data_IF_359954658411
#
_entry.id   IF_359954658411
#
_cell.length_a   1.000
_cell.length_b   1.000
_cell.length_c   1.000
_cell.angle_alpha   90.00
_cell.angle_beta   90.00
_cell.angle_gamma   90.00
#
_symmetry.space_group_name_H-M   'P 1'
#
loop_
_entity.id
_entity.type
_entity.pdbx_description
1 polymer ?
#
# COMPACT_ATOMS: atom_id res chain seq x y z
N UNK A 1 1.54 20.30 -13.33
CA UNK A 1 1.72 20.30 -12.05
C UNK A 1 1.68 21.15 -10.84
N UNK A 2 2.34 22.15 -11.79
CA UNK A 2 2.36 23.79 -10.98
C UNK A 2 0.69 24.31 -10.33
N UNK A 3 -0.29 24.61 -10.84
CA UNK A 3 -1.20 24.49 -10.73
C UNK A 3 -2.32 23.91 -9.51
N UNK A 4 -2.09 22.75 -9.74
CA UNK A 4 -2.44 21.73 -8.50
C UNK A 4 -1.77 21.87 -7.12
N UNK A 5 -0.24 22.47 -7.07
CA UNK A 5 0.58 22.31 -5.84
C UNK A 5 0.02 24.37 -5.61
N UNK A 6 -0.58 25.03 -6.01
CA UNK A 6 -1.04 26.10 -5.90
C UNK A 6 -2.32 26.22 -5.21
N UNK A 7 -3.00 25.47 -6.06
CA UNK A 7 -4.68 25.35 -5.36
C UNK A 7 -4.09 24.55 -4.12
N UNK A 8 -3.63 23.19 -3.74
CA UNK A 8 -3.12 22.97 -2.56
C UNK A 8 -2.61 23.60 -1.37
N UNK A 9 -2.06 25.33 -1.73
CA UNK A 9 -1.72 26.08 -0.54
C UNK A 9 -2.16 27.18 -0.80
N UNK A 10 -3.65 27.49 -1.24
CA UNK A 10 -4.80 27.98 -1.40
C UNK A 10 -4.71 29.37 -2.10
N UNK A 11 -4.08 29.24 -3.44
CA UNK A 11 -3.38 30.90 -3.69
C UNK A 11 -4.58 30.69 -4.68
N UNK A 12 -5.12 31.86 -4.45
CA UNK A 12 -6.22 32.78 -5.33
C UNK A 12 -6.32 32.81 -6.87
N UNK A 13 -5.18 32.67 -7.67
CA UNK A 13 -4.93 32.95 -8.52
C UNK A 13 -4.40 31.67 -9.61
N UNK A 14 -4.38 30.34 -8.84
CA UNK A 14 -3.69 29.60 -9.95
C UNK A 14 -4.50 29.15 -10.78
N UNK A 15 -5.84 29.56 -11.37
CA UNK A 15 -6.06 29.04 -12.76
C UNK A 15 -5.72 29.90 -13.84
N UNK A 16 -5.22 31.20 -13.91
CA UNK A 16 -5.00 31.93 -14.84
C UNK A 16 -3.53 32.77 -14.36
N UNK A 17 -2.87 32.04 -13.57
CA UNK A 17 -1.56 32.87 -13.64
C UNK A 17 -0.55 32.69 -14.97
N UNK A 18 0.04 33.78 -15.27
CA UNK A 18 0.94 33.56 -16.19
C UNK A 18 2.64 33.99 -15.92
N UNK A 19 3.39 33.10 -16.10
CA UNK A 19 5.00 33.14 -15.53
C UNK A 19 5.36 34.23 -16.06
N UNK A 20 4.83 34.55 -17.63
CA UNK A 20 6.12 35.55 -18.67
C UNK A 20 5.42 37.15 -17.93
N UNK A 21 4.46 37.40 -17.67
CA UNK A 21 4.34 38.68 -17.03
C UNK A 21 5.12 38.90 -16.00
N UNK A 22 5.83 39.59 -15.90
CA UNK A 22 6.28 40.05 -14.46
C UNK A 22 5.74 40.93 -13.20
N UNK A 23 4.82 41.29 -13.52
CA UNK A 23 3.76 41.78 -12.52
C UNK A 23 3.07 40.70 -11.87
N UNK A 24 2.84 39.44 -12.58
CA UNK A 24 1.85 38.32 -12.00
C UNK A 24 2.67 37.33 -11.17
N UNK A 25 4.00 37.46 -11.88
CA UNK A 25 4.83 36.51 -11.60
C UNK A 25 5.74 37.01 -10.09
N UNK A 26 5.92 38.75 -10.25
CA UNK A 26 6.57 38.74 -8.62
C UNK A 26 5.41 38.95 -7.58
N UNK A 27 4.21 38.78 -8.07
CA UNK A 27 3.00 38.94 -7.57
C UNK A 27 2.87 37.38 -7.14
N UNK A 28 3.78 36.84 -7.71
CA UNK A 28 3.39 35.28 -7.01
C UNK A 28 4.63 34.80 -5.86
N UNK A 29 5.62 35.66 -6.08
CA UNK A 29 6.93 35.58 -5.14
C UNK A 29 6.81 36.06 -3.78
N UNK A 30 6.01 37.86 -4.16
CA UNK A 30 5.85 38.24 -3.05
C UNK A 30 4.56 37.75 -2.00
N UNK A 31 3.27 36.66 -2.86
CA UNK A 31 2.55 35.71 -2.18
C UNK A 31 3.73 34.69 -1.09
N UNK A 32 4.28 34.01 -1.90
CA UNK A 32 4.93 32.80 -1.22
C UNK A 32 5.80 33.34 0.01
N UNK A 33 6.63 34.25 -0.40
CA UNK A 33 7.34 34.62 0.63
C UNK A 33 6.47 35.14 2.16
N UNK A 34 5.49 36.49 1.54
CA UNK A 34 4.82 36.89 2.83
C UNK A 34 4.06 36.13 3.64
N UNK A 35 3.09 34.69 2.79
CA UNK A 35 2.26 34.09 3.17
C UNK A 35 2.35 32.41 3.56
N UNK A 36 3.50 31.88 2.84
CA UNK A 36 3.98 30.43 2.95
C UNK A 36 5.41 30.31 3.44
N UNK A 37 6.51 31.01 3.15
CA UNK A 37 7.96 30.91 3.26
C UNK A 37 8.21 31.57 4.68
N UNK A 38 8.45 32.92 4.84
CA UNK A 38 8.28 34.00 5.68
C UNK A 38 9.44 33.80 6.09
N UNK A 39 10.78 33.49 5.12
CA UNK A 39 11.90 33.29 5.90
C UNK A 39 12.52 34.60 6.51
N UNK A 40 12.36 36.01 5.77
CA UNK A 40 12.88 36.94 6.11
C UNK A 40 11.87 37.31 7.68
N UNK A 41 10.66 36.43 8.11
CA UNK A 41 10.34 37.11 9.16
C UNK A 41 8.83 38.46 8.54
N UNK A 42 8.01 38.22 9.22
CA UNK A 42 6.76 39.44 9.05
C UNK A 42 7.15 40.94 8.94
N UNK A 43 8.25 41.36 9.27
CA UNK A 43 8.70 42.75 9.01
C UNK A 43 9.75 43.07 7.53
N UNK A 44 10.71 42.53 6.99
CA UNK A 44 11.97 42.56 6.22
C UNK A 44 11.22 42.16 4.83
N UNK A 45 9.93 42.07 3.90
CA UNK A 45 9.84 41.61 2.88
C UNK A 45 10.53 43.47 1.83
N UNK A 46 10.72 44.14 2.49
CA UNK A 46 10.63 45.45 1.97
C UNK A 46 10.90 45.65 0.58
N UNK A 47 12.21 44.50 0.34
CA UNK A 47 13.05 44.82 -1.22
C UNK A 47 12.00 43.67 -2.07
N UNK A 48 11.42 42.66 -1.65
CA UNK A 48 10.34 42.00 -2.21
C UNK A 48 8.83 42.36 -2.25
N UNK A 49 8.53 42.89 -1.29
CA UNK A 49 7.05 43.58 -1.42
C UNK A 49 6.62 44.46 -2.58
N UNK A 50 7.80 45.44 -3.02
CA UNK A 50 7.77 46.53 -4.15
C UNK A 50 7.85 45.73 -5.21
N UNK A 51 6.53 45.33 -6.56
CA UNK A 51 6.73 44.35 -7.18
C UNK A 51 7.28 45.24 -8.52
N UNK A 52 7.04 47.06 -8.41
CA UNK A 52 7.58 47.81 -9.69
C UNK A 52 9.05 47.95 -9.48
N UNK A 53 9.80 48.13 -8.27
CA UNK A 53 11.34 48.76 -7.65
C UNK A 53 11.81 47.94 -8.96
N UNK A 54 13.19 48.61 -9.53
CA UNK A 54 14.17 48.37 -10.68
C UNK A 54 15.29 47.31 -9.58
N UNK A 55 15.37 47.63 -7.82
CA UNK A 55 16.61 46.70 -8.02
C UNK A 55 15.47 45.07 -7.38
N UNK A 56 14.26 45.22 -7.49
CA UNK A 56 13.68 43.92 -6.89
C UNK A 56 14.56 41.97 -8.21
N UNK A 57 15.33 42.41 -8.58
CA UNK A 57 15.54 41.19 -9.38
C UNK A 57 17.08 40.71 -8.69
N UNK A 58 17.50 42.07 -8.47
CA UNK A 58 19.17 41.68 -8.02
C UNK A 58 18.36 41.42 -6.12
N UNK A 59 17.18 42.17 -5.46
CA UNK A 59 17.04 41.28 -4.06
C UNK A 59 16.17 39.77 -4.46
N UNK A 60 16.04 39.42 -5.43
CA UNK A 60 15.35 38.23 -5.73
C UNK A 60 16.82 37.15 -5.54
N UNK A 61 17.65 37.39 -6.88
CA UNK A 61 18.37 36.54 -6.62
C UNK A 61 19.49 36.22 -5.14
N UNK A 62 19.39 37.42 -4.75
CA UNK A 62 20.24 37.33 -3.01
C UNK A 62 18.96 36.37 -2.42
N UNK A 63 17.57 36.43 -2.04
CA UNK A 63 16.89 35.42 -1.54
C UNK A 63 16.73 33.86 -2.23
N UNK A 64 17.43 33.64 -3.18
CA UNK A 64 17.35 32.78 -3.93
C UNK A 64 18.65 32.22 -3.18
N UNK A 65 19.95 32.36 -2.95
CA UNK A 65 21.52 32.47 -2.74
C UNK A 65 20.83 32.15 -0.83
N UNK A 66 20.19 32.93 -0.10
CA UNK A 66 19.84 32.56 1.10
C UNK A 66 18.74 31.85 0.85
N UNK A 67 18.28 31.06 0.35
CA UNK A 67 17.53 29.93 0.41
C UNK A 67 17.82 28.57 -0.13
N UNK A 68 19.31 28.67 -0.24
CA UNK A 68 20.31 27.57 -0.73
C UNK A 68 19.92 27.45 -2.02
N UNK A 69 19.17 27.79 -3.19
CA UNK A 69 18.39 27.43 -4.49
C UNK A 69 19.48 27.00 -5.26
N UNK A 70 19.46 26.01 -5.75
CA UNK A 70 20.65 25.17 -6.46
C UNK A 70 20.83 25.47 -8.43
N UNK A 71 21.66 26.36 -8.30
CA UNK A 71 22.01 26.68 -10.07
C UNK A 71 21.15 25.59 -10.91
N UNK A 72 20.84 24.83 -11.29
CA UNK A 72 20.28 24.21 -11.86
C UNK A 72 18.84 24.12 -12.35
N UNK A 73 18.33 25.00 -11.02
CA UNK A 73 16.65 25.15 -10.89
C UNK A 73 17.00 26.66 -11.29
N UNK A 74 17.76 27.51 -11.29
CA UNK A 74 17.76 28.83 -11.72
C UNK A 74 17.61 29.64 -13.29
N UNK A 75 17.62 27.67 -14.20
CA UNK A 75 17.53 28.23 -15.63
C UNK A 75 16.56 28.52 -16.40
N UNK A 76 14.98 28.88 -15.38
CA UNK A 76 13.85 29.35 -16.20
C UNK A 76 13.03 29.24 -14.81
N UNK A 77 11.96 30.87 -15.11
CA UNK A 77 10.93 31.28 -14.17
C UNK A 77 10.23 30.04 -13.66
N UNK A 78 9.89 29.07 -15.00
CA UNK A 78 8.65 27.87 -14.05
C UNK A 78 9.78 27.08 -13.22
N UNK A 79 10.87 26.86 -13.56
CA UNK A 79 12.11 25.72 -12.40
C UNK A 79 11.73 26.78 -11.07
N UNK A 80 12.07 27.81 -11.26
CA UNK A 80 12.54 28.89 -9.76
C UNK A 80 10.87 28.41 -9.02
N UNK A 81 9.53 28.75 -9.92
CA UNK A 81 8.56 29.17 -9.07
C UNK A 81 8.25 27.61 -8.20
N UNK A 82 8.29 26.11 -9.60
CA UNK A 82 8.57 24.65 -9.13
C UNK A 82 9.00 24.58 -7.68
N UNK A 83 10.46 25.41 -7.71
CA UNK A 83 11.14 24.59 -6.78
C UNK A 83 10.44 25.51 -5.56
N UNK A 84 10.56 27.20 -5.23
CA UNK A 84 10.02 27.62 -4.39
C UNK A 84 8.45 27.23 -3.71
N UNK A 85 7.58 26.53 -4.35
CA UNK A 85 5.93 26.20 -4.35
C UNK A 85 6.32 24.82 -3.36
N UNK A 86 7.87 23.64 -3.83
CA UNK A 86 8.15 22.43 -3.19
C UNK A 86 9.09 23.28 -1.59
N UNK A 87 9.31 24.42 -1.54
CA UNK A 87 10.11 24.75 -0.33
C UNK A 87 8.53 24.95 0.40
N UNK A 88 7.88 25.76 0.19
CA UNK A 88 7.12 26.59 0.87
C UNK A 88 5.64 25.35 1.35
N UNK A 89 5.55 24.32 0.87
CA UNK A 89 5.13 23.07 1.14
C UNK A 89 5.96 22.60 2.42
N UNK A 90 7.20 22.21 2.34
CA UNK A 90 7.90 21.61 3.28
C UNK A 90 7.75 22.72 4.33
N UNK A 91 8.34 24.03 4.69
CA UNK A 91 7.64 24.88 5.61
C UNK A 91 6.34 25.06 6.31
N UNK A 92 5.08 24.37 5.24
CA UNK A 92 4.54 24.75 6.24
C UNK A 92 3.80 23.33 6.52
N UNK A 93 4.39 22.64 6.20
CA UNK A 93 4.61 20.95 6.96
C UNK A 93 5.42 21.18 8.31
N UNK A 94 6.43 21.66 8.32
CA UNK A 94 7.30 21.55 9.35
C UNK A 94 6.79 22.86 10.86
N UNK A 95 6.12 23.51 10.20
CA UNK A 95 5.09 24.79 11.14
C UNK A 95 3.82 23.96 11.90
N UNK A 96 3.19 23.00 10.79
CA UNK A 96 2.03 22.46 11.42
C UNK A 96 2.63 21.50 12.47
N UNK A 97 4.01 20.67 12.49
CA UNK A 97 4.15 20.33 13.41
C UNK A 97 4.92 21.26 14.91
N UNK A 98 5.48 22.08 14.89
CA UNK A 98 5.43 23.41 15.45
C UNK A 98 4.58 23.60 16.20
N UNK A 99 3.33 23.61 15.86
CA UNK A 99 2.01 24.01 16.35
C UNK A 99 1.53 22.67 17.15
N UNK A 100 1.81 22.00 16.76
CA UNK A 100 1.60 20.41 17.49
C UNK A 100 1.99 20.16 18.57
N UNK A 101 3.07 20.78 18.94
CA UNK A 101 4.33 20.30 20.02
C UNK A 101 3.55 21.01 21.35
N UNK A 102 3.46 22.49 21.53
CA UNK A 102 2.99 23.48 22.30
C UNK A 102 1.25 22.93 22.81
N UNK A 103 0.53 22.62 21.87
CA UNK A 103 -0.92 21.94 22.17
C UNK A 103 -0.96 20.53 22.89
N UNK A 104 -0.11 19.20 22.01
CA UNK A 104 0.38 18.60 22.89
C UNK A 104 0.98 18.26 24.49
N UNK A 105 1.88 19.45 24.44
CA UNK A 105 2.54 20.21 26.40
C UNK A 105 1.34 20.47 27.10
N UNK A 106 0.49 21.57 26.51
CA UNK A 106 -0.86 21.85 27.35
C UNK A 106 -1.71 20.83 27.84
N UNK A 107 -1.98 19.61 26.75
CA UNK A 107 -2.13 18.59 27.65
C UNK A 107 -1.58 17.39 28.23
N UNK A 108 -0.42 17.48 28.31
CA UNK A 108 0.50 16.88 29.04
C UNK A 108 0.61 17.26 30.43
N UNK A 109 0.68 18.68 30.51
CA UNK A 109 0.44 19.39 31.72
C UNK A 109 -1.00 19.78 32.55
N UNK A 110 -1.48 18.94 33.29
CA UNK A 110 -2.98 18.31 33.62
C UNK A 110 -3.35 20.13 34.17
N UNK A 111 -3.54 21.04 33.67
CA UNK A 111 -4.49 21.87 33.85
C UNK A 111 -5.97 21.89 33.77
N UNK A 112 -6.41 20.54 34.33
CA UNK A 112 -8.01 20.32 34.59
C UNK A 112 -8.92 21.54 34.60
N UNK A 113 -9.36 21.69 33.15
CA UNK A 113 -10.55 21.76 32.74
C UNK A 113 -11.45 20.68 32.83
N UNK A 114 -12.09 20.47 34.66
CA UNK A 114 -12.97 19.54 34.33
C UNK A 114 -14.24 19.54 33.05
N UNK A 115 -14.06 18.20 32.61
CA UNK A 115 -15.19 17.82 31.71
C UNK A 115 -16.37 18.76 32.10
N UNK A 116 -16.99 19.88 31.75
CA UNK A 116 -18.36 20.11 31.79
C UNK A 116 -19.35 19.74 30.72
N UNK A 117 -18.95 19.28 29.63
CA UNK A 117 -19.82 18.79 28.16
C UNK A 117 -20.44 17.47 28.57
N UNK A 118 -19.01 16.39 29.21
CA UNK A 118 -19.46 14.69 28.87
C UNK A 118 -20.62 14.57 30.30
N UNK A 119 -21.03 15.46 31.75
CA UNK A 119 -21.90 14.71 32.40
C UNK A 119 -23.18 15.41 31.76
N UNK A 120 -23.02 16.80 30.38
CA UNK A 120 -24.96 16.51 29.94
C UNK A 120 -25.49 15.49 29.26
N UNK A 121 -24.43 14.49 29.24
CA UNK A 121 -25.15 13.21 28.50
C UNK A 121 -25.93 12.45 29.43
N UNK A 122 -25.37 12.74 30.78
CA UNK A 122 -25.81 11.76 31.93
C UNK A 122 -27.14 12.37 32.22
N UNK A 123 -27.66 13.45 32.28
CA UNK A 123 -28.94 14.14 32.68
C UNK A 123 -30.04 14.19 31.05
N UNK A 124 -29.77 13.42 30.55
CA UNK A 124 -30.34 13.58 28.83
C UNK A 124 -31.76 12.69 29.73
N UNK A 125 -32.99 13.26 29.30
CA UNK A 125 -33.96 12.49 29.71
C UNK A 125 -35.00 12.16 28.79
N UNK A 126 -35.84 11.08 27.99
CA UNK A 126 -36.66 10.98 26.82
C UNK A 126 -37.62 11.89 26.87
N UNK A 127 -37.82 12.66 27.99
CA UNK A 127 -39.26 13.71 28.07
C UNK A 127 -39.01 15.56 28.07
N UNK A 128 -37.76 15.17 27.25
CA UNK A 128 -37.11 16.45 26.46
C UNK A 128 -37.76 17.10 25.39
N UNK A 129 -37.99 17.87 25.38
CA UNK A 129 -38.39 18.78 23.96
C UNK A 129 -37.92 18.71 22.69
N UNK A 130 -36.48 18.92 23.20
CA UNK A 130 -35.72 18.77 22.10
C UNK A 130 -34.93 17.29 21.95
N UNK A 131 -35.37 16.37 22.90
CA UNK A 131 -35.36 15.08 21.95
C UNK A 131 -36.53 14.22 20.75
N UNK A 132 -37.32 15.21 21.10
CA UNK A 132 -38.55 14.55 20.41
C UNK A 132 -38.55 15.47 19.05
N UNK A 133 -37.98 16.92 18.89
CA UNK A 133 -37.62 17.41 17.62
C UNK A 133 -36.37 16.90 16.89
N UNK A 134 -35.77 15.94 17.83
CA UNK A 134 -34.32 15.43 16.99
C UNK A 134 -34.46 14.07 16.65
N UNK A 135 -35.47 13.35 17.13
CA UNK A 135 -35.85 11.93 16.62
C UNK A 135 -36.82 12.39 15.56
N UNK A 136 -37.82 13.77 15.44
CA UNK A 136 -38.20 13.81 14.17
C UNK A 136 -37.57 13.93 13.07
N UNK A 137 -36.32 15.14 13.40
CA UNK A 137 -35.83 15.47 12.41
C UNK A 137 -35.34 13.93 11.57
N UNK A 138 -34.49 12.78 12.54
CA UNK A 138 -34.23 11.70 11.60
C UNK A 138 -35.08 10.49 11.35
N UNK A 139 -35.98 10.74 12.04
CA UNK A 139 -37.82 10.29 11.34
C UNK A 139 -37.94 10.90 9.83
N UNK A 140 -37.94 12.02 9.33
CA UNK A 140 -37.89 13.03 8.42
C UNK A 140 -37.10 12.60 7.62
N UNK A 141 -35.99 12.69 7.80
CA UNK A 141 -34.66 12.32 7.13
C UNK A 141 -34.65 10.81 6.45
N UNK A 142 -35.04 9.75 7.22
CA UNK A 142 -35.42 8.52 7.01
C UNK A 142 -36.60 7.79 6.27
N UNK A 143 -37.68 9.09 6.18
CA UNK A 143 -38.68 9.21 5.70
C UNK A 143 -39.84 7.77 6.42
N UNK A 144 -39.20 7.97 8.12
CA UNK A 144 -40.51 7.23 8.75
C UNK A 144 -41.65 7.96 9.06
N UNK A 145 -42.63 7.40 9.28
CA UNK A 145 -43.54 8.21 10.10
C UNK A 145 -44.03 8.11 11.61
N UNK A 146 -44.22 9.46 11.65
CA UNK A 146 -44.02 9.56 13.18
C UNK A 146 -45.19 8.56 14.11
N UNK A 147 -44.77 8.24 15.23
CA UNK A 147 -46.22 7.34 15.98
C UNK A 147 -45.86 8.36 17.76
N UNK A 148 -46.85 8.08 18.28
CA UNK A 148 -47.30 8.42 19.53
C UNK A 148 -46.05 8.41 20.38
N UNK A 149 -45.59 7.36 20.07
CA UNK A 149 -43.97 6.79 21.22
C UNK A 149 -43.36 6.88 20.27
N UNK A 150 -42.37 8.18 21.12
CA UNK A 150 -40.95 8.73 20.01
C UNK A 150 -40.13 7.61 20.16
N UNK A 151 -39.92 6.48 21.04
CA UNK A 151 -39.11 5.77 21.36
C UNK A 151 -39.22 5.04 20.03
N UNK A 152 -40.77 4.19 20.02
CA UNK A 152 -40.71 3.55 18.57
C UNK A 152 -40.78 3.93 17.51
N UNK A 153 -40.30 5.51 17.39
CA UNK A 153 -40.20 6.48 16.25
C UNK A 153 -39.03 5.68 16.08
N UNK A 154 -38.50 6.10 16.81
CA UNK A 154 -36.49 6.08 16.87
C UNK A 154 -36.35 4.80 16.90
N UNK A 155 -36.38 3.45 17.17
CA UNK A 155 -36.36 1.89 17.20
C UNK A 155 -36.37 1.62 15.25
N UNK A 156 -37.91 2.29 15.10
CA UNK A 156 -38.15 2.29 13.47
C UNK A 156 -37.05 2.51 12.42
N UNK A 157 -37.05 4.10 13.17
CA UNK A 157 -35.99 4.95 12.33
C UNK A 157 -33.90 3.76 12.21
N UNK A 158 -33.95 2.81 13.35
CA UNK A 158 -32.93 2.11 13.30
C UNK A 158 -32.83 1.22 12.81
N UNK A 159 -34.20 0.75 12.55
CA UNK A 159 -34.39 -0.76 11.93
C UNK A 159 -34.69 -0.24 10.24
N UNK A 160 -34.82 0.65 10.02
CA UNK A 160 -34.59 0.97 8.40
C UNK A 160 -33.21 1.18 7.96
N UNK A 161 -32.20 1.80 8.87
CA UNK A 161 -30.49 2.20 8.45
C UNK A 161 -30.36 0.06 9.21
N UNK A 162 -30.62 -0.30 9.26
CA UNK A 162 -30.06 -1.45 9.88
C UNK A 162 -30.52 -2.63 8.02
N UNK A 163 -31.65 -2.21 7.80
CA UNK A 163 -32.39 -2.50 6.24
C UNK A 163 -31.71 -2.75 5.25
N UNK A 164 -31.81 -1.32 4.57
CA UNK A 164 -30.50 -0.60 4.18
C UNK A 164 -29.48 -1.31 4.08
N UNK A 165 -28.63 -1.17 4.88
CA UNK A 165 -27.41 -1.38 5.33
C UNK A 165 -27.19 -3.34 4.93
N UNK A 166 -28.61 -4.12 4.90
CA UNK A 166 -28.67 -5.13 4.60
C UNK A 166 -28.61 -5.38 3.25
N UNK A 167 -29.51 -4.46 2.45
CA UNK A 167 -29.89 -4.95 1.10
C UNK A 167 -28.52 -4.66 0.35
N UNK A 168 -27.88 -3.15 0.95
CA UNK A 168 -26.55 -3.07 0.16
C UNK A 168 -25.69 -4.29 0.21
N UNK A 169 -25.78 -4.55 1.68
CA UNK A 169 -25.02 -5.83 1.53
C UNK A 169 -25.52 -7.32 1.24
N UNK A 170 -26.84 -7.52 0.53
CA UNK A 170 -27.07 -8.68 0.02
C UNK A 170 -27.16 -8.37 -1.81
N UNK A 171 -26.89 -6.66 -1.88
CA UNK A 171 -27.17 -6.79 -3.45
C UNK A 171 -25.21 -6.89 -3.84
N UNK A 172 -24.45 -6.39 -2.87
CA UNK A 172 -23.09 -6.89 -3.46
C UNK A 172 -23.01 -8.05 -3.61
N UNK A 173 -23.56 -9.18 -2.26
CA UNK A 173 -23.21 -10.62 -2.70
C UNK A 173 -24.48 -11.34 -4.08
N UNK A 174 -25.39 -10.68 -4.40
CA UNK A 174 -25.65 -10.82 -5.52
C UNK A 174 -25.31 -10.83 -6.89
N UNK A 175 -24.06 -10.15 -7.04
CA UNK A 175 -22.90 -9.92 -7.87
C UNK A 175 -22.02 -10.71 -7.96
N UNK A 176 -21.70 -11.32 -7.25
CA UNK A 176 -20.38 -12.38 -6.96
C UNK A 176 -21.29 -13.52 -7.00
N UNK A 177 -21.27 -14.56 -8.51
CA UNK A 177 -21.44 -15.88 -8.08
C UNK A 177 -20.76 -16.65 -8.06
N UNK A 178 -20.35 -17.66 -7.14
CA UNK A 178 -19.84 -18.74 -6.49
C UNK A 178 -18.23 -18.78 -6.20
N UNK A 179 -17.94 -18.97 -4.75
CA UNK A 179 -17.64 -20.40 -3.89
C UNK A 179 -18.07 -20.76 -3.09
N UNK A 180 -17.98 -22.11 -2.68
CA UNK A 180 -18.80 -22.30 -1.25
C UNK A 180 -17.59 -22.47 -0.68
N UNK A 181 -17.28 -21.52 0.63
CA UNK A 181 -16.92 -21.69 1.43
C UNK A 181 -17.16 -21.19 3.01
N UNK A 182 -17.97 -20.05 2.78
CA UNK A 182 -18.25 -19.40 4.10
C UNK A 182 -19.50 -20.05 4.68
N UNK A 183 -19.27 -21.25 4.71
CA UNK A 183 -20.15 -22.28 6.07
C UNK A 183 -19.44 -22.29 7.60
N UNK A 184 -18.05 -22.02 7.10
CA UNK A 184 -17.14 -22.27 8.66
C UNK A 184 -16.51 -21.38 8.95
N UNK A 185 -16.85 -19.93 9.07
CA UNK A 185 -16.48 -19.14 9.59
C UNK A 185 -17.38 -18.22 10.90
N UNK A 186 -18.29 -19.02 11.43
CA UNK A 186 -19.14 -18.39 12.66
C UNK A 186 -18.85 -19.63 13.96
N UNK A 187 -17.67 -19.86 14.18
CA UNK A 187 -17.24 -21.03 14.88
C UNK A 187 -16.52 -21.01 15.37
N UNK A 188 -15.22 -19.60 14.93
CA UNK A 188 -14.14 -19.47 15.83
C UNK A 188 -14.71 -18.36 16.73
N UNK A 189 -14.54 -18.40 18.01
CA UNK A 189 -14.57 -16.61 19.10
C UNK A 189 -13.59 -16.11 18.66
N UNK A 190 -14.48 -15.17 18.40
CA UNK A 190 -13.20 -14.04 17.85
C UNK A 190 -12.35 -13.36 18.84
N UNK A 191 -11.31 -14.16 19.14
CA UNK A 191 -9.90 -13.36 20.05
C UNK A 191 -9.77 -12.27 19.70
N UNK A 192 -10.12 -11.17 20.21
CA UNK A 192 -9.57 -9.72 19.98
C UNK A 192 -8.00 -9.97 19.67
N UNK A 193 -7.86 -9.66 18.62
CA UNK A 193 -6.38 -8.80 18.35
C UNK A 193 -6.25 -7.68 19.44
N UNK A 194 -5.78 -7.72 20.02
CA UNK A 194 -4.71 -6.42 21.53
C UNK A 194 -4.07 -5.58 20.30
N UNK A 195 -4.10 -4.58 19.95
CA UNK A 195 -3.41 -3.20 19.30
C UNK A 195 -2.46 -3.23 19.60
N UNK A 196 -2.06 -3.17 20.96
CA UNK A 196 -1.01 -2.77 21.72
C UNK A 196 0.17 -4.29 21.52
N UNK A 197 0.07 -4.86 20.82
CA UNK A 197 1.22 -6.13 20.22
C UNK A 197 1.95 -5.51 19.10
N UNK A 198 1.43 -4.65 18.50
CA UNK A 198 1.77 -3.90 17.39
C UNK A 198 2.65 -2.74 17.82
N UNK A 199 4.61 -3.36 18.17
CA UNK A 199 5.08 -2.09 18.66
C UNK A 199 5.50 -0.88 17.56
N UNK A 200 5.09 0.04 18.17
CA UNK A 200 5.24 1.34 17.71
C UNK A 200 7.01 1.82 17.65
N UNK A 201 7.43 1.91 16.57
CA UNK A 201 8.68 2.56 16.49
C UNK A 201 9.42 4.12 16.88
N UNK A 202 8.03 4.46 17.30
CA UNK A 202 7.57 5.44 18.25
C UNK A 202 7.96 5.54 19.81
N UNK A 203 8.80 6.10 20.79
CA UNK A 203 8.97 5.71 21.86
C UNK A 203 7.91 6.59 22.26
N UNK A 204 6.27 6.04 22.62
CA UNK A 204 4.76 6.58 23.17
C UNK A 204 4.64 6.06 24.35
N UNK A 205 4.41 7.00 25.26
CA UNK A 205 4.47 6.11 26.84
C UNK A 205 3.30 6.35 27.21
N UNK A 206 1.89 6.33 25.75
CA UNK A 206 0.50 6.32 26.11
C UNK A 206 0.25 5.05 24.96
N UNK A 207 -0.36 4.43 26.32
CA UNK A 207 -1.01 2.79 25.58
C UNK A 207 -2.01 3.48 24.42
N UNK A 208 -3.26 3.87 24.13
CA UNK A 208 -4.00 4.67 23.61
C UNK A 208 -3.59 5.30 22.53
N UNK A 209 -2.36 5.79 22.59
CA UNK A 209 -1.49 6.70 21.58
C UNK A 209 -0.80 5.85 20.74
N UNK A 210 -0.19 4.50 21.18
CA UNK A 210 0.26 3.23 20.82
C UNK A 210 -0.76 2.44 19.20
N UNK A 211 -2.01 2.16 20.04
CA UNK A 211 -3.00 1.36 19.31
C UNK A 211 -3.58 2.76 18.14
N UNK A 212 -3.01 3.87 18.41
CA UNK A 212 -4.14 4.54 16.98
C UNK A 212 -3.14 4.37 16.08
N UNK A 213 -1.44 4.96 16.62
CA UNK A 213 -0.76 4.77 15.70
C UNK A 213 -0.40 3.50 14.92
N UNK A 214 -0.40 2.28 15.64
CA UNK A 214 -0.52 0.90 14.99
C UNK A 214 -1.28 1.25 13.63
N UNK A 215 -2.94 1.48 14.04
CA UNK A 215 -4.20 1.63 12.89
C UNK A 215 -3.89 2.36 11.87
N UNK A 216 -2.96 3.80 12.13
CA UNK A 216 -2.41 4.57 11.49
C UNK A 216 -1.21 4.12 9.95
N UNK A 217 -0.10 3.31 10.92
CA UNK A 217 0.74 2.35 10.33
C UNK A 217 -0.07 1.68 9.53
N UNK A 218 -0.86 0.92 9.91
CA UNK A 218 -1.69 -0.40 8.71
C UNK A 218 -2.23 0.51 7.84
N UNK A 219 -2.91 1.50 8.01
CA UNK A 219 -3.68 2.66 6.90
C UNK A 219 -2.69 2.81 6.41
N UNK A 220 -1.63 3.03 6.57
CA UNK A 220 -0.60 3.87 5.13
C UNK A 220 0.05 2.66 4.94
N UNK A 221 0.63 1.44 5.28
CA UNK A 221 0.95 0.58 4.20
C UNK A 221 0.16 -0.05 3.81
N UNK A 222 -1.38 -0.15 3.91
CA UNK A 222 -2.36 -0.04 2.98
C UNK A 222 -2.55 0.72 1.48
N UNK A 223 -1.83 1.94 1.92
CA UNK A 223 -2.33 2.72 0.93
C UNK A 223 -0.99 2.97 0.44
N UNK A 224 0.16 2.75 0.47
CA UNK A 224 1.38 2.59 -0.09
C UNK A 224 1.50 1.25 -1.09
N UNK A 225 0.95 0.07 -0.54
CA UNK A 225 0.65 -0.91 -1.38
C UNK A 225 -0.58 -0.42 -2.60
N UNK A 226 -1.10 -0.07 -2.50
CA UNK A 226 -2.02 0.17 -3.55
C UNK A 226 -1.93 1.08 -4.93
N UNK A 227 -0.81 2.42 -3.95
CA UNK A 227 0.00 3.17 -4.66
C UNK A 227 0.68 2.57 -5.31
N UNK A 228 1.44 1.36 -4.90
CA UNK A 228 2.59 0.64 -6.03
C UNK A 228 1.89 -0.44 -7.35
N UNK A 229 0.92 -1.09 -6.49
CA UNK A 229 -0.10 -1.54 -7.84
C UNK A 229 -0.50 -0.90 -8.75
N UNK A 230 -1.00 0.68 -8.57
CA UNK A 230 -1.34 1.75 -9.44
C UNK A 230 -0.12 1.59 -10.41
N UNK A 231 1.56 2.14 -9.53
CA UNK A 231 1.97 2.23 -10.66
C UNK A 231 2.53 1.15 -11.61
N UNK A 232 2.50 -0.18 -10.87
CA UNK A 232 2.90 -1.19 -11.88
C UNK A 232 1.52 -1.62 -12.78
N UNK A 233 0.44 -1.11 -12.58
CA UNK A 233 -0.80 -1.12 -13.20
C UNK A 233 -0.40 -0.10 -14.64
N UNK A 234 0.06 1.01 -14.16
CA UNK A 234 0.64 2.40 -15.34
C UNK A 234 1.82 1.50 -16.11
N UNK A 235 2.64 1.19 -15.38
CA UNK A 235 3.38 0.80 -16.51
C UNK A 235 3.38 -0.47 -17.54
N UNK A 236 2.24 -1.13 -16.93
CA UNK A 236 1.95 -2.14 -17.78
C UNK A 236 1.04 -1.60 -19.29
N UNK A 237 0.28 -0.40 -18.91
CA UNK A 237 -0.45 -0.13 -19.88
C UNK A 237 0.60 0.67 -20.87
N UNK A 238 1.59 1.38 -20.22
CA UNK A 238 2.35 2.40 -21.28
C UNK A 238 3.09 1.04 -21.79
N UNK A 239 3.57 -0.28 -21.70
CA UNK A 239 4.58 -1.27 -21.98
C UNK A 239 3.26 -1.78 -23.32
N UNK A 240 2.12 -1.99 -23.08
CA UNK A 240 1.04 -2.08 -24.05
C UNK A 240 1.36 -1.17 -25.29
N UNK A 241 0.92 0.36 -24.87
CA UNK A 241 1.16 1.40 -25.69
C UNK A 241 2.26 1.80 -26.44
N UNK A 242 3.30 1.80 -26.07
CA UNK A 242 4.90 1.58 -26.29
C UNK A 242 5.48 0.14 -27.66
N UNK A 243 4.05 -0.81 -27.52
CA UNK A 243 4.49 -2.13 -28.08
C UNK A 243 3.88 -1.67 -29.94
N UNK A 244 4.25 -0.63 -30.69
CA UNK A 244 4.10 -0.24 -32.07
C UNK A 244 5.49 -0.79 -32.40
N UNK A 245 6.33 -1.52 -33.53
CA UNK A 245 7.71 -1.66 -33.82
C UNK A 245 7.21 -1.09 -35.67
N UNK A 246 8.32 -0.02 -35.25
CA UNK A 246 8.78 0.15 -36.93
C UNK A 246 10.35 -0.78 -36.76
N UNK A 247 10.21 -1.22 -37.27
CA UNK A 247 11.91 -2.17 -36.95
C UNK A 247 12.39 -1.96 -38.24
N UNK A 248 13.51 -1.45 -37.43
CA UNK A 248 15.07 -1.31 -38.08
C UNK A 248 15.72 -2.71 -37.92
N UNK A 249 15.47 -3.05 -39.50
CA UNK A 249 15.71 -4.91 -39.73
C UNK A 249 16.78 -5.58 -39.00
N UNK A 250 17.98 -4.61 -38.68
CA UNK A 250 19.63 -4.69 -37.85
C UNK A 250 19.11 -5.76 -36.81
N UNK A 251 18.06 -5.45 -36.21
CA UNK A 251 17.71 -5.89 -34.89
C UNK A 251 17.11 -7.00 -34.54
N UNK A 252 16.59 -7.99 -36.00
CA UNK A 252 16.30 -9.57 -36.16
C UNK A 252 16.25 -10.54 -34.81
N UNK A 253 16.77 -10.31 -33.91
CA UNK A 253 16.97 -10.88 -32.52
C UNK A 253 15.42 -10.54 -31.86
N UNK A 254 14.50 -9.61 -31.88
CA UNK A 254 13.71 -9.40 -30.88
C UNK A 254 12.69 -9.89 -31.03
N UNK A 255 12.35 -10.15 -32.57
CA UNK A 255 10.94 -11.05 -32.46
C UNK A 255 10.63 -12.29 -32.25
N UNK A 256 12.01 -13.13 -31.83
CA UNK A 256 11.86 -14.02 -31.45
C UNK A 256 11.35 -14.73 -29.89
N UNK A 257 11.15 -13.54 -28.98
CA UNK A 257 10.83 -13.35 -27.79
C UNK A 257 9.45 -13.99 -27.52
N UNK A 258 8.65 -13.57 -28.50
CA UNK A 258 6.89 -14.15 -28.48
C UNK A 258 6.63 -15.48 -28.96
N UNK A 259 7.51 -16.46 -27.86
CA UNK A 259 7.50 -17.27 -28.26
C UNK A 259 6.43 -17.70 -27.27
N UNK A 260 5.25 -18.31 -28.31
CA UNK A 260 3.96 -19.32 -27.13
C UNK A 260 4.59 -20.42 -26.19
N UNK A 261 4.04 -20.50 -25.12
CA UNK A 261 5.03 -20.39 -24.33
C UNK A 261 4.01 -22.29 -24.28
N UNK A 262 5.43 -23.16 -24.68
CA UNK A 262 4.49 -24.76 -24.87
C UNK A 262 4.27 -25.64 -23.33
N UNK A 263 5.53 -25.00 -22.76
CA UNK A 263 4.60 -25.32 -20.65
C UNK A 263 4.53 -24.39 -19.89
N UNK A 264 4.01 -24.57 -18.67
CA UNK A 264 3.47 -23.77 -17.63
C UNK A 264 4.90 -23.52 -16.72
N UNK A 265 4.44 -22.20 -16.06
CA UNK A 265 5.46 -21.75 -15.11
C UNK A 265 4.68 -22.03 -13.93
N UNK A 266 5.08 -22.87 -12.57
CA UNK A 266 4.47 -23.00 -11.21
C UNK A 266 5.59 -22.42 -10.29
N UNK A 267 4.27 -21.42 -9.56
CA UNK A 267 5.35 -20.68 -8.36
C UNK A 267 4.92 -21.28 -7.17
N UNK A 268 6.08 -21.82 -6.21
CA UNK A 268 5.37 -21.54 -4.92
C UNK A 268 6.26 -20.85 -4.05
N UNK A 269 5.45 -20.75 -3.53
CA UNK A 269 5.31 -18.98 -2.07
C UNK A 269 4.81 -19.81 -0.62
N UNK A 270 4.89 -19.21 0.27
CA UNK A 270 4.69 -18.84 1.64
C UNK A 270 5.87 -18.66 2.48
N UNK A 271 5.33 -18.56 3.85
CA UNK A 271 6.02 -18.49 4.68
C UNK A 271 7.77 -18.89 4.86
N UNK A 272 8.70 -18.22 5.29
CA UNK A 272 9.99 -19.03 5.79
C UNK A 272 9.57 -20.42 6.60
N UNK A 273 10.02 -21.35 6.28
CA UNK A 273 10.00 -22.43 7.20
C UNK A 273 8.12 -23.40 6.79
N UNK A 274 7.50 -23.29 5.98
CA UNK A 274 6.81 -23.53 5.61
C UNK A 274 6.72 -24.68 4.55
N UNK A 275 8.17 -25.20 4.23
CA UNK A 275 8.57 -26.50 3.56
C UNK A 275 8.58 -26.09 2.10
N UNK A 276 8.06 -25.09 1.45
CA UNK A 276 8.65 -24.58 0.26
C UNK A 276 9.94 -25.78 -0.58
N UNK A 277 11.27 -25.74 -0.07
CA UNK A 277 12.13 -26.07 -0.77
C UNK A 277 11.99 -27.29 -0.68
N UNK A 278 11.44 -28.64 0.41
CA UNK A 278 11.52 -29.77 0.53
C UNK A 278 10.43 -30.05 -0.37
N UNK A 279 9.38 -29.11 -0.45
CA UNK A 279 8.16 -29.88 -1.38
C UNK A 279 8.43 -29.80 -3.11
N UNK A 280 9.04 -28.26 -3.59
CA UNK A 280 9.26 -28.11 -5.18
C UNK A 280 10.69 -28.92 -5.51
N UNK A 281 11.71 -29.53 -4.71
CA UNK A 281 12.78 -30.05 -5.11
C UNK A 281 12.20 -31.98 -5.55
N UNK A 282 10.83 -31.94 -4.78
CA UNK A 282 10.23 -32.95 -5.07
C UNK A 282 9.50 -33.18 -6.14
N UNK A 283 8.76 -32.16 -6.28
CA UNK A 283 8.16 -31.46 -7.20
C UNK A 283 9.17 -32.02 -8.66
N UNK A 284 9.63 -31.33 -8.74
CA UNK A 284 10.43 -31.07 -10.31
C UNK A 284 11.57 -32.02 -10.45
N UNK A 285 11.84 -33.42 -9.80
CA UNK A 285 12.54 -34.60 -9.69
C UNK A 285 11.27 -35.46 -10.73
N UNK A 286 9.90 -35.20 -10.20
CA UNK A 286 9.10 -36.22 -11.17
C UNK A 286 8.35 -35.43 -11.94
N UNK A 287 8.58 -34.08 -12.05
CA UNK A 287 7.49 -33.61 -13.20
C UNK A 287 8.54 -33.06 -14.56
N UNK A 288 9.52 -33.10 -14.44
CA UNK A 288 10.92 -32.95 -15.42
C UNK A 288 10.64 -31.50 -15.80
N UNK A 289 10.25 -30.51 -14.91
CA UNK A 289 10.16 -28.85 -14.90
C UNK A 289 11.82 -28.30 -14.60
N UNK A 290 12.17 -27.20 -14.96
CA UNK A 290 13.01 -26.72 -14.22
C UNK A 290 12.72 -25.88 -13.36
N UNK A 291 13.70 -26.51 -11.83
CA UNK A 291 13.47 -25.96 -10.32
C UNK A 291 14.70 -24.35 -10.33
N UNK A 292 13.77 -23.62 -9.98
CA UNK A 292 14.61 -22.33 -9.73
C UNK A 292 14.69 -21.75 -8.46
N UNK A 293 15.32 -21.91 -7.56
CA UNK A 293 15.03 -20.94 -6.10
C UNK A 293 15.86 -20.21 -6.36
N UNK A 294 15.23 -19.17 -6.08
CA UNK A 294 15.84 -17.77 -6.36
C UNK A 294 16.39 -16.81 -5.40
N UNK A 295 16.47 -17.13 -4.50
CA UNK A 295 17.28 -16.88 -3.20
C UNK A 295 19.32 -17.23 -3.42
N UNK A 296 19.12 -18.63 -3.91
CA UNK A 296 20.25 -19.50 -4.18
C UNK A 296 20.75 -18.64 -5.43
N UNK A 297 20.07 -18.31 -6.45
CA UNK A 297 20.43 -18.11 -7.92
C UNK A 297 21.29 -16.53 -7.44
N UNK A 298 20.39 -16.01 -6.68
CA UNK A 298 20.70 -14.78 -6.41
C UNK A 298 22.27 -14.08 -5.75
N UNK A 299 22.37 -15.23 -4.68
CA UNK A 299 23.66 -15.78 -3.87
C UNK A 299 24.91 -15.43 -4.66
N UNK A 300 24.34 -17.17 -5.42
CA UNK A 300 25.08 -17.37 -6.45
C UNK A 300 26.26 -16.63 -7.47
N UNK A 301 25.37 -16.05 -7.79
CA UNK A 301 25.92 -14.88 -9.04
C UNK A 301 26.20 -13.46 -8.33
N UNK A 302 25.86 -13.12 -7.29
CA UNK A 302 26.18 -12.02 -6.46
C UNK A 302 25.16 -10.64 -6.83
N UNK A 303 24.05 -11.23 -6.71
CA UNK A 303 22.75 -10.34 -6.94
C UNK A 303 22.20 -9.71 -5.28
N UNK A 304 23.14 -9.55 -4.54
CA UNK A 304 22.80 -9.42 -3.39
C UNK A 304 23.32 -7.50 -3.72
N UNK A 305 22.76 -6.37 -2.94
CA UNK A 305 22.85 -4.93 -2.55
C UNK A 305 23.45 -4.51 -0.93
N UNK A 306 23.11 -5.11 -0.33
CA UNK A 306 23.96 -4.44 1.34
C UNK A 306 23.07 -5.63 1.77
N UNK A 307 24.05 -6.08 3.25
CA UNK A 307 23.35 -7.01 4.53
C UNK A 307 22.42 -5.94 5.18
N UNK A 308 21.03 -6.48 5.71
CA UNK A 308 20.80 -6.11 6.24
C UNK A 308 20.96 -6.63 7.79
N UNK A 309 21.66 -5.81 8.90
CA UNK A 309 21.85 -5.97 10.14
C UNK A 309 20.72 -6.70 11.36
N UNK A 310 19.68 -5.73 11.04
CA UNK A 310 18.77 -5.70 11.56
C UNK A 310 17.92 -6.94 11.38
N UNK A 311 17.19 -7.41 10.43
CA UNK A 311 16.81 -9.04 9.65
C UNK A 311 18.10 -9.90 9.78
N UNK A 312 19.11 -9.65 9.52
CA UNK A 312 20.34 -10.71 9.32
C UNK A 312 19.95 -11.32 7.99
N UNK A 313 19.85 -10.51 7.24
CA UNK A 313 19.85 -11.29 5.34
C UNK A 313 20.27 -10.43 4.94
N UNK A 314 20.72 -11.00 3.64
CA UNK A 314 21.04 -10.19 2.08
C UNK A 314 19.71 -9.49 1.61
N UNK A 315 20.42 -8.22 1.06
CA UNK A 315 19.14 -7.32 0.18
C UNK A 315 19.36 -7.58 -0.79
N UNK A 316 18.34 -8.74 -1.29
CA UNK A 316 18.39 -9.04 -2.93
C UNK A 316 18.78 -7.85 -3.91
N UNK A 317 19.36 -7.83 -4.82
CA UNK A 317 19.35 -7.06 -5.96
C UNK A 317 17.98 -7.48 -7.20
N UNK A 318 16.27 -7.53 -7.03
CA UNK A 318 15.61 -8.03 -7.57
C UNK A 318 15.70 -7.59 -9.24
N UNK A 319 16.16 -6.44 -9.23
CA UNK A 319 15.93 -6.15 -10.64
C UNK A 319 17.29 -6.94 -11.86
N UNK A 320 18.40 -6.94 -10.88
CA UNK A 320 19.53 -7.95 -11.79
C UNK A 320 18.99 -9.35 -11.63
N UNK A 321 18.24 -9.93 -10.46
CA UNK A 321 17.79 -11.14 -10.49
C UNK A 321 16.80 -11.01 -11.40
N UNK A 322 15.87 -10.67 -11.66
CA UNK A 322 14.62 -10.65 -12.87
C UNK A 322 15.40 -10.71 -13.98
N UNK A 323 16.34 -9.61 -14.32
CA UNK A 323 17.09 -9.56 -15.89
C UNK A 323 17.69 -10.80 -16.41
N UNK A 324 18.49 -11.63 -15.34
CA UNK A 324 18.90 -12.71 -15.59
C UNK A 324 18.20 -14.02 -15.49
N UNK A 325 16.87 -14.00 -14.91
CA UNK A 325 15.88 -15.37 -14.89
C UNK A 325 15.04 -15.10 -16.16
N UNK A 326 14.99 -13.91 -16.84
CA UNK A 326 13.63 -12.92 -17.81
C UNK A 326 13.66 -14.51 -18.73
N UNK A 327 14.80 -14.47 -19.52
CA UNK A 327 15.27 -15.59 -20.39
C UNK A 327 14.61 -16.84 -20.57
N UNK A 328 15.25 -17.52 -19.20
CA UNK A 328 14.33 -19.00 -18.61
C UNK A 328 12.97 -18.97 -18.53
N UNK A 329 12.06 -17.87 -17.71
CA UNK A 329 10.85 -17.88 -17.08
C UNK A 329 10.47 -17.34 -18.51
N UNK A 330 10.68 -16.90 -19.48
CA UNK A 330 9.63 -16.62 -21.17
C UNK A 330 9.62 -17.23 -21.64
N UNK A 331 10.38 -19.18 -21.42
CA UNK A 331 10.41 -20.21 -22.17
C UNK A 331 9.31 -20.85 -21.61
N UNK A 332 9.15 -21.10 -20.32
CA UNK A 332 7.90 -21.44 -20.13
C UNK A 332 8.90 -22.97 -18.84
N UNK A 333 7.98 -23.60 -19.05
CA UNK A 333 8.54 -25.08 -17.49
C UNK A 333 9.26 -25.54 -16.43
N UNK A 334 9.17 -24.13 -15.78
CA UNK A 334 9.73 -23.99 -14.89
C UNK A 334 8.79 -23.71 -13.30
N UNK A 335 9.44 -25.07 -12.25
CA UNK A 335 9.23 -24.50 -10.95
C UNK A 335 9.52 -23.83 -10.42
N UNK A 336 9.07 -22.54 -9.69
CA UNK A 336 9.78 -21.44 -9.46
C UNK A 336 9.79 -21.29 -7.46
N UNK A 337 10.43 -21.04 -6.74
CA UNK A 337 10.59 -20.75 -5.30
C UNK A 337 11.57 -19.52 -5.10
N UNK A 338 10.46 -18.65 -4.33
CA UNK A 338 10.31 -17.53 -3.67
C UNK A 338 10.03 -17.08 -2.92
N UNK A 339 9.93 -16.27 -1.90
CA UNK A 339 9.52 -15.50 -0.74
C UNK A 339 8.29 -14.57 -1.09
N UNK A 340 8.42 -13.46 -2.19
CA UNK A 340 7.66 -12.97 -2.55
C UNK A 340 6.99 -13.27 -4.08
N UNK A 341 6.17 -12.74 -4.64
CA UNK A 341 5.73 -12.48 -5.85
C UNK A 341 5.48 -11.27 -6.53
N UNK A 342 5.80 -10.03 -6.01
CA UNK A 342 5.53 -8.94 -6.87
C UNK A 342 6.64 -8.49 -7.94
N UNK A 343 7.59 -9.17 -8.42
CA UNK A 343 8.58 -9.02 -9.50
C UNK A 343 8.02 -9.76 -10.88
N UNK A 344 7.09 -11.24 -10.68
CA UNK A 344 6.34 -11.27 -11.48
C UNK A 344 4.91 -11.32 -12.32
N UNK A 345 4.13 -11.64 -13.15
CA UNK A 345 2.46 -11.14 -13.76
C UNK A 345 1.91 -12.47 -14.16
N UNK A 346 0.49 -12.16 -14.32
CA UNK A 346 -0.18 -13.62 -14.71
C UNK A 346 0.47 -14.11 -16.04
N UNK A 347 0.86 -12.87 -16.77
CA UNK A 347 1.72 -13.44 -18.39
C UNK A 347 3.11 -14.37 -18.03
N UNK A 348 3.32 -14.63 -16.87
CA UNK A 348 4.57 -15.03 -17.07
C UNK A 348 4.73 -16.80 -16.07
N UNK A 349 3.30 -16.79 -15.23
CA UNK A 349 3.04 -17.46 -14.20
C UNK A 349 2.16 -17.99 -14.30
N UNK A 350 2.00 -19.18 -14.15
CA UNK A 350 0.38 -20.10 -14.31
C UNK A 350 -0.51 -20.02 -13.63
N UNK A 351 0.54 -20.92 -12.35
CA UNK A 351 -0.14 -21.01 -11.32
C UNK A 351 1.24 -20.83 -10.18
N UNK A 352 0.28 -20.12 -9.01
CA UNK A 352 1.01 -19.80 -7.91
C UNK A 352 0.13 -20.99 -6.48
N UNK A 353 1.82 -21.83 -6.02
CA UNK A 353 0.91 -22.82 -4.91
C UNK A 353 1.68 -21.83 -3.32
N UNK A 354 0.41 -21.79 -2.70
CA UNK A 354 0.92 -20.65 -1.49
C UNK A 354 0.69 -21.97 -0.27
N UNK A 355 2.02 -21.95 -0.10
CA UNK A 355 2.15 -22.98 1.46
C UNK A 355 2.20 -22.78 2.95
N UNK A 356 1.07 -22.60 3.91
CA UNK A 356 0.69 -22.70 5.03
C UNK A 356 1.26 -23.54 6.21
N UNK A 357 1.79 -23.01 7.29
CA UNK A 357 1.75 -24.33 8.03
C UNK A 357 1.01 -23.63 9.46
N UNK A 358 0.62 -24.26 10.15
CA UNK A 358 -0.11 -24.14 11.99
C UNK A 358 0.94 -23.06 12.86
N UNK A 359 0.47 -22.46 13.00
CA UNK A 359 1.31 -20.80 14.26
C UNK A 359 1.89 -22.02 14.79
N UNK A 360 1.79 -22.44 15.44
CA UNK A 360 2.70 -23.52 16.88
C UNK A 360 3.77 -24.19 16.01
N UNK A 361 3.38 -25.10 15.15
CA UNK A 361 4.56 -25.76 14.13
C UNK A 361 5.23 -24.82 13.47
N UNK A 362 5.01 -23.97 12.90
CA UNK A 362 5.92 -22.95 12.27
C UNK A 362 6.48 -21.89 13.51
N UNK A 363 6.09 -22.28 14.23
CA UNK A 363 6.92 -21.42 15.64
C UNK A 363 8.32 -22.38 15.79
N UNK A 364 8.07 -23.55 16.08
CA UNK A 364 9.13 -24.56 16.33
C UNK A 364 9.58 -25.07 15.27
N UNK A 365 9.55 -24.74 14.09
CA UNK A 365 10.29 -24.72 12.71
C UNK A 365 11.24 -23.65 12.60
N UNK A 366 10.65 -22.46 12.84
CA UNK A 366 11.55 -21.19 13.19
C UNK A 366 12.95 -21.39 14.16
N UNK A 367 12.16 -21.82 15.11
CA UNK A 367 13.41 -21.98 16.24
C UNK A 367 14.21 -23.19 16.37
N UNK A 368 14.04 -24.39 15.50
CA UNK A 368 14.85 -25.53 15.04
C UNK A 368 15.57 -24.83 13.81
N UNK A 369 15.97 -23.44 13.37
CA UNK A 369 16.49 -23.28 12.47
C UNK A 369 17.55 -22.06 13.23
N UNK A 370 17.27 -21.64 14.59
CA UNK A 370 18.10 -20.79 15.22
C UNK A 370 17.99 -19.15 15.04
N UNK A 371 16.98 -18.58 14.32
CA UNK A 371 16.59 -17.78 14.16
C UNK A 371 16.45 -17.41 14.97
N UNK A 372 16.73 -15.36 15.18
CA UNK A 372 16.79 -14.29 16.47
C UNK A 372 15.44 -14.45 16.96
N UNK A 373 14.81 -14.24 18.29
CA UNK A 373 13.26 -13.64 18.52
C UNK A 373 12.77 -13.09 17.28
N UNK A 374 13.36 -11.67 17.23
CA UNK A 374 12.69 -10.75 16.32
C UNK A 374 12.23 -11.34 14.45
N UNK A 375 13.29 -11.92 13.95
CA UNK A 375 12.92 -12.84 13.03
C UNK A 375 12.05 -13.89 13.11
N UNK A 376 11.92 -14.26 14.06
CA UNK A 376 11.05 -16.05 14.54
C UNK A 376 9.33 -14.54 14.51
N UNK A 377 9.27 -13.80 15.38
CA UNK A 377 8.34 -12.65 15.15
C UNK A 377 7.82 -12.24 14.21
N UNK A 378 8.38 -11.51 13.32
CA UNK A 378 8.31 -11.12 11.95
C UNK A 378 7.99 -12.46 10.98
N UNK A 379 8.49 -13.68 10.93
CA UNK A 379 8.01 -14.48 10.06
C UNK A 379 7.12 -15.18 10.45
N UNK A 380 6.04 -15.13 11.75
CA UNK A 380 5.00 -15.63 12.49
C UNK A 380 4.08 -14.54 12.78
N UNK A 381 4.22 -13.31 12.25
CA UNK A 381 3.13 -12.07 12.15
C UNK A 381 3.03 -12.11 10.79
N UNK A 382 4.18 -12.73 9.59
CA UNK A 382 3.72 -12.84 8.42
C UNK A 382 2.56 -13.53 7.73
N UNK A 383 2.89 -15.17 8.50
CA UNK A 383 1.73 -15.73 8.17
C UNK A 383 0.42 -15.61 8.87
N UNK A 384 0.26 -15.30 9.97
CA UNK A 384 -1.32 -14.53 10.89
C UNK A 384 -1.80 -14.18 10.47
N UNK A 385 -1.53 -12.83 9.39
CA UNK A 385 -1.95 -11.61 9.18
C UNK A 385 -1.98 -12.09 7.29
N UNK A 386 -1.20 -13.35 7.05
CA UNK A 386 -1.91 -13.87 5.94
C UNK A 386 -1.38 -13.27 4.47
N UNK A 387 0.08 -12.33 5.06
CA UNK A 387 0.56 -11.51 4.01
C UNK A 387 1.12 -11.51 3.16
N UNK A 388 1.84 -12.89 2.74
CA UNK A 388 1.51 -13.98 1.32
C UNK A 388 0.17 -14.57 0.64
N UNK A 389 -0.47 -14.35 1.01
CA UNK A 389 -1.98 -14.63 0.52
C UNK A 389 -2.30 -13.03 0.00
N UNK A 390 -2.55 -11.85 0.49
CA UNK A 390 -2.77 -10.89 0.19
C UNK A 390 -2.10 -10.54 -0.97
N UNK A 391 -0.50 -11.27 -0.91
CA UNK A 391 0.38 -10.25 -1.78
C UNK A 391 0.13 -11.07 -3.20
N UNK A 392 -0.12 -12.50 -3.37
CA UNK A 392 -0.97 -13.21 -4.58
C UNK A 392 -1.80 -12.81 -4.90
N UNK A 393 -2.73 -12.34 -4.16
CA UNK A 393 -4.30 -11.53 -4.45
C UNK A 393 -4.51 -10.57 -5.31
N UNK A 394 -3.35 -9.63 -4.75
CA UNK A 394 -2.87 -8.71 -5.52
C UNK A 394 -1.66 -8.83 -6.78
N UNK A 395 -1.17 -9.68 -6.89
CA UNK A 395 -0.55 -9.53 -8.00
C UNK A 395 -1.01 -10.57 -9.82
N UNK A 396 -1.51 -11.75 -8.92
CA UNK A 396 -2.21 -12.04 -10.34
C UNK A 396 -3.66 -11.93 -10.34
N UNK A 397 -3.82 -12.04 -11.63
CA UNK A 397 -5.39 -12.08 -11.64
C UNK A 397 -5.98 -13.74 -12.00
N UNK A 398 -7.66 -13.35 -12.43
CA UNK A 398 -7.97 -14.55 -12.54
C UNK A 398 -7.12 -15.89 -13.51
N UNK A 399 -6.10 -15.41 -14.52
CA UNK A 399 -5.90 -15.98 -15.29
C UNK A 399 -4.55 -17.19 -14.88
N UNK A 400 -4.04 -17.08 -13.76
CA UNK A 400 -3.21 -17.36 -12.86
C UNK A 400 -4.14 -18.16 -11.79
N UNK A 401 -3.80 -19.60 -11.84
CA UNK A 401 -4.62 -20.46 -10.99
C UNK A 401 -3.91 -20.28 -9.84
N UNK A 402 -4.48 -20.10 -8.24
CA UNK A 402 -4.31 -20.03 -7.13
C UNK A 402 -3.83 -21.45 -6.43
N UNK A 403 -3.65 -22.26 -5.81
CA UNK A 403 -3.71 -23.76 -4.72
C UNK A 403 -2.94 -23.04 -3.45
N UNK A 404 -4.21 -23.15 -2.24
CA UNK A 404 -3.41 -23.02 -0.86
C UNK A 404 -3.63 -24.25 -0.21
N UNK A 405 -2.18 -24.68 0.17
CA UNK A 405 -1.85 -25.71 0.85
C UNK A 405 -1.40 -25.77 2.02
N UNK A 406 -1.79 -26.64 2.92
CA UNK A 406 -1.23 -26.45 4.28
C UNK A 406 -0.07 -27.68 4.41
N UNK A 407 0.67 -27.48 5.18
CA UNK A 407 1.89 -28.41 5.17
C UNK A 407 2.34 -28.84 6.81
N UNK A 408 2.16 -29.53 7.55
CA UNK A 408 1.75 -29.44 9.02
C UNK A 408 2.73 -30.98 8.99
N UNK A 409 2.67 -31.63 8.69
CA UNK A 409 3.57 -32.87 9.22
C UNK A 409 4.15 -33.87 7.69
N UNK A 410 5.02 -34.43 8.13
CA UNK A 410 5.71 -35.19 6.54
C UNK A 410 4.66 -35.81 5.88
N UNK A 411 3.55 -36.44 6.28
CA UNK A 411 2.32 -37.41 5.34
C UNK A 411 1.86 -35.95 4.75
N UNK A 412 1.78 -34.72 4.80
CA UNK A 412 1.44 -33.60 4.19
C UNK A 412 2.49 -33.57 2.76
N UNK A 413 4.00 -33.66 2.62
CA UNK A 413 4.18 -33.31 1.91
C UNK A 413 4.21 -34.61 0.82
N UNK A 414 4.04 -35.93 0.88
CA UNK A 414 3.81 -36.57 -0.24
C UNK A 414 2.51 -36.04 -1.11
N UNK A 415 1.52 -35.78 -0.32
CA UNK A 415 0.10 -35.43 -0.39
C UNK A 415 0.23 -34.09 -1.53
N UNK A 416 1.25 -33.00 -1.11
CA UNK A 416 1.09 -31.98 -1.67
C UNK A 416 1.69 -32.12 -3.08
N UNK A 417 2.66 -33.25 -2.98
CA UNK A 417 3.24 -33.36 -4.08
C UNK A 417 2.75 -34.20 -5.09
N UNK A 418 1.61 -34.99 -4.96
CA UNK A 418 0.93 -35.06 -6.04
C UNK A 418 -0.44 -33.97 -6.03
N UNK A 419 -0.79 -33.15 -5.75
CA UNK A 419 -1.31 -32.06 -5.91
C UNK A 419 -0.90 -30.89 -7.12
N UNK A 420 0.51 -30.68 -6.18
CA UNK A 420 1.12 -30.26 -7.84
C UNK A 420 1.50 -30.48 -8.86
N UNK A 421 1.63 -31.55 -8.77
CA UNK A 421 1.85 -32.84 -9.92
C UNK A 421 0.67 -32.66 -10.91
N UNK A 422 -0.38 -32.89 -10.31
CA UNK A 422 -1.95 -32.97 -10.90
C UNK A 422 -2.12 -31.40 -11.40
N UNK A 423 -1.91 -30.54 -11.01
CA UNK A 423 -1.84 -29.25 -11.11
C UNK A 423 -1.08 -29.30 -12.42
N UNK A 424 0.23 -29.20 -12.33
CA UNK A 424 1.45 -29.55 -13.43
C UNK A 424 0.39 -30.09 -14.54
N UNK A 425 0.52 -31.05 -14.65
CA UNK A 425 -0.05 -32.17 -15.74
C UNK A 425 -1.44 -31.32 -16.66
N UNK A 426 -2.15 -30.83 -15.83
CA UNK A 426 -3.35 -30.17 -16.44
C UNK A 426 -2.96 -28.80 -16.94
N UNK A 427 -2.07 -28.69 -16.61
CA UNK A 427 -1.68 -26.93 -17.12
C UNK A 427 -0.74 -27.47 -18.34
N UNK A 428 0.06 -28.53 -18.32
CA UNK A 428 0.32 -28.91 -19.64
C UNK A 428 -0.22 -29.43 -20.91
N UNK A 429 -1.52 -30.15 -20.12
CA UNK A 429 -2.34 -30.44 -21.10
C UNK A 429 -3.05 -29.48 -21.52
N UNK A 430 -3.24 -27.82 -21.30
CA UNK A 430 -3.66 -26.83 -21.90
C UNK A 430 -3.03 -26.54 -22.77
N UNK A 431 -2.23 -26.21 -22.54
CA UNK A 431 -0.92 -25.68 -23.04
C UNK A 431 -0.77 -26.55 -24.39
N UNK A 432 -0.89 -27.50 -24.30
CA UNK A 432 -0.37 -28.68 -25.64
C UNK A 432 -1.59 -28.58 -26.75
N UNK A 433 -3.11 -28.47 -26.29
CA UNK A 433 -4.08 -27.94 -26.63
C UNK A 433 -4.41 -26.63 -26.78
N UNK A 434 -3.42 -25.74 -26.67
CA UNK A 434 -3.43 -24.64 -27.58
C UNK A 434 -2.73 -24.36 -28.69
N UNK A 435 -1.68 -25.41 -28.76
CA UNK A 435 -0.65 -25.26 -29.84
C UNK A 435 -1.03 -26.16 -31.05
N UNK A 436 -2.11 -26.80 -30.76
CA UNK A 436 -2.59 -27.59 -32.03
C UNK A 436 -4.07 -26.65 -32.48
#
# INVERSE_FOLDING_TARGET
>A
MLKKRLESLNYRGAHSLNLEDDCQFRSLIRWLECEKIQYYGKGHCRQLSDINSPVWNKAFQQYLDNLHCTNCQRTTRYGVVEWLLGFAVHVAYQNQISEAEPAAKRYADGESRRNTEVDKLKHFRCDEPKFEDFVQTIANLLGVTSHPDIVTTLKSAMNIVKLRNGAVNSALSAKCSISPNEKKLESLSAEAIDLSDFESALEIKDKALVEVAAVLRMLYVKKLRLVQSQINELITVVQEMTANPKTDQRLGKVADFMLERKLPNVMVVGTPATGKTTIISEVAKRCGMALMQLSEIAIKHGFTLDYDSTYSCDVLDESRLLEHIKPQVLRGGNVIEYHGCDMFTSGTIDAVVILHTDTELLYDRLLARQYSEQKIRSNMECEIFGAIDDEVDQGFDDRTVVLRLLNNYPEDIDRNVGKIISLIEDLKARFAATSS
#
